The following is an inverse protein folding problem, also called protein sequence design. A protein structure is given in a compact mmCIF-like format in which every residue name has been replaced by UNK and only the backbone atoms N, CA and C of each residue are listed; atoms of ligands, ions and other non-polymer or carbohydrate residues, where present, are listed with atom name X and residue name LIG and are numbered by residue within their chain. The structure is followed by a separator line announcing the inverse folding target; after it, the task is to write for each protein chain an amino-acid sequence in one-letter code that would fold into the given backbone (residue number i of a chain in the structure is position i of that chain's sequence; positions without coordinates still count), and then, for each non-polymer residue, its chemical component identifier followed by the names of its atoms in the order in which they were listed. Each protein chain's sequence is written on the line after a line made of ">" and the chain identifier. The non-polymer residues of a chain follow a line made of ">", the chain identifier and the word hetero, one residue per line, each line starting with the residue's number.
data_IF_708109522973
#
_entry.id   IF_708109522973
#
_cell.length_a   1.000
_cell.length_b   1.000
_cell.length_c   1.000
_cell.angle_alpha   90.00
_cell.angle_beta   90.00
_cell.angle_gamma   90.00
#
_symmetry.space_group_name_H-M   'P 1'
#
loop_
_entity.id
_entity.type
_entity.pdbx_description
1 polymer ?
#
# COMPACT_ATOMS: atom_id res chain seq x y z
N UNK A 1 -4.21 -11.99 5.11
CA UNK A 1 -4.16 -10.93 4.28
C UNK A 1 -3.85 -11.79 3.05
N UNK A 2 -4.99 -10.58 1.84
CA UNK A 2 -4.90 -11.04 0.69
C UNK A 2 -3.83 -11.08 -0.14
N UNK A 3 -3.39 -11.80 -1.07
CA UNK A 3 -2.72 -11.21 -1.82
C UNK A 3 -3.45 -10.31 -3.37
N UNK A 4 -2.45 -9.24 -3.62
CA UNK A 4 -3.27 -8.30 -4.45
C UNK A 4 -2.33 -7.78 -5.57
N UNK A 5 -2.95 -7.65 -6.94
CA UNK A 5 -2.63 -7.32 -8.25
C UNK A 5 -3.39 -5.88 -8.56
N UNK A 6 -2.88 -4.76 -8.70
CA UNK A 6 -3.57 -3.62 -9.20
C UNK A 6 -3.19 -2.91 -10.46
N UNK A 7 -3.55 -3.09 -11.35
CA UNK A 7 -3.88 -2.59 -12.73
C UNK A 7 -4.87 -1.53 -13.49
N UNK A 8 -4.31 -0.67 -13.85
CA UNK A 8 -4.23 1.15 -14.53
C UNK A 8 -4.13 0.86 -15.97
N UNK A 9 -5.71 1.80 -16.44
CA UNK A 9 -5.75 1.58 -18.20
C UNK A 9 -6.26 3.10 -18.04
N UNK A 10 -5.02 4.07 -18.60
CA UNK A 10 -5.15 5.34 -18.84
C UNK A 10 -6.24 5.50 -19.85
N UNK A 11 -7.24 6.62 -19.49
CA UNK A 11 -7.82 7.16 -20.57
C UNK A 11 -7.84 8.44 -20.82
N UNK A 12 -8.06 9.15 -21.93
CA UNK A 12 -8.08 10.69 -22.77
C UNK A 12 -9.36 11.25 -21.60
N UNK A 13 -9.33 12.04 -21.41
CA UNK A 13 -10.76 13.03 -20.91
C UNK A 13 -12.06 12.77 -21.30
N UNK A 14 -11.88 13.09 -22.61
CA UNK A 14 -13.10 12.97 -24.22
C UNK A 14 -13.33 11.36 -24.10
N UNK A 15 -12.99 10.26 -24.14
CA UNK A 15 -12.41 9.13 -24.78
C UNK A 15 -13.54 7.83 -23.97
N UNK A 16 -14.02 7.21 -23.70
CA UNK A 16 -14.44 6.04 -23.19
C UNK A 16 -13.87 5.43 -22.30
N UNK A 17 -13.97 4.86 -20.73
CA UNK A 17 -12.98 4.33 -20.57
C UNK A 17 -13.03 2.45 -20.65
N UNK A 18 -12.21 2.27 -20.57
CA UNK A 18 -12.26 0.66 -20.27
C UNK A 18 -12.75 -0.06 -19.58
N UNK A 19 -13.96 0.68 -19.01
CA UNK A 19 -14.76 -0.53 -17.77
C UNK A 19 -15.76 -0.79 -18.35
N UNK A 20 -15.69 -0.78 -19.31
CA UNK A 20 -17.23 -1.85 -20.37
C UNK A 20 -16.57 -2.82 -21.09
N UNK A 21 -15.34 -2.71 -21.46
CA UNK A 21 -14.44 -3.55 -22.50
C UNK A 21 -13.73 -4.59 -21.64
N UNK A 22 -13.32 -4.04 -20.10
CA UNK A 22 -12.35 -4.90 -19.04
C UNK A 22 -13.76 -6.11 -18.79
N UNK A 23 -15.15 -5.52 -18.10
CA UNK A 23 -16.09 -6.21 -17.74
C UNK A 23 -16.18 -7.24 -19.01
N UNK A 24 -16.61 -6.81 -20.30
CA UNK A 24 -17.04 -7.58 -21.49
C UNK A 24 -15.94 -9.07 -21.52
N UNK A 25 -14.65 -8.65 -21.73
CA UNK A 25 -13.58 -9.77 -21.58
C UNK A 25 -13.67 -10.43 -20.40
N UNK A 26 -13.68 -10.15 -19.26
CA UNK A 26 -14.08 -10.65 -17.87
C UNK A 26 -14.93 -11.63 -18.13
N UNK A 27 -16.47 -11.24 -18.78
CA UNK A 27 -17.09 -12.38 -19.06
C UNK A 27 -16.97 -13.32 -20.20
N UNK A 28 -16.27 -13.02 -21.13
CA UNK A 28 -16.00 -13.83 -22.55
C UNK A 28 -15.02 -14.48 -21.97
N UNK A 29 -13.95 -14.34 -20.83
CA UNK A 29 -12.62 -14.99 -20.21
C UNK A 29 -13.08 -15.88 -19.35
N UNK A 30 -14.21 -15.98 -19.09
CA UNK A 30 -14.60 -16.97 -17.30
C UNK A 30 -16.23 -17.29 -18.03
N UNK A 31 -16.57 -17.88 -19.05
CA UNK A 31 -17.81 -18.12 -19.28
C UNK A 31 -18.29 -19.37 -18.57
N UNK A 32 -17.96 -20.22 -17.73
CA UNK A 32 -18.08 -20.86 -17.00
C UNK A 32 -18.78 -20.41 -15.09
N UNK A 33 -17.70 -19.24 -15.18
CA UNK A 33 -18.21 -18.27 -13.57
C UNK A 33 -19.45 -17.62 -13.91
N UNK A 34 -20.23 -17.23 -12.56
CA UNK A 34 -21.15 -16.35 -12.81
C UNK A 34 -20.87 -15.22 -12.58
N UNK A 35 -20.74 -13.91 -13.48
CA UNK A 35 -20.45 -12.72 -13.25
C UNK A 35 -21.24 -12.06 -12.50
N UNK A 36 -21.83 -12.25 -11.04
CA UNK A 36 -22.98 -11.72 -10.54
C UNK A 36 -22.39 -10.12 -9.81
N UNK A 37 -22.53 -9.12 -9.95
CA UNK A 37 -21.74 -7.82 -9.12
C UNK A 37 -22.32 -8.13 -7.66
N UNK A 38 -21.16 -8.73 -6.55
CA UNK A 38 -21.65 -8.67 -5.71
C UNK A 38 -21.75 -7.85 -4.61
N UNK A 39 -21.26 -6.52 -4.80
CA UNK A 39 -21.12 -5.03 -4.16
C UNK A 39 -20.14 -4.05 -5.25
N UNK A 40 -20.33 -2.81 -4.22
CA UNK A 40 -19.66 -1.47 -4.72
C UNK A 40 -18.29 -1.00 -4.08
N UNK A 41 -17.40 -0.65 -4.34
CA UNK A 41 -16.35 -0.01 -3.32
C UNK A 41 -16.10 1.01 -4.25
N UNK A 42 -15.01 2.08 -3.09
CA UNK A 42 -14.50 3.06 -3.72
C UNK A 42 -13.17 3.14 -3.28
N UNK A 43 -12.52 4.19 -3.56
CA UNK A 43 -11.20 4.86 -3.38
C UNK A 43 -10.74 6.45 -3.42
N UNK A 44 -10.45 6.91 -2.78
CA UNK A 44 -10.22 8.57 -2.61
C UNK A 44 -8.60 8.40 -2.48
N UNK A 45 -7.97 9.04 -3.34
CA UNK A 45 -6.19 9.14 -3.39
C UNK A 45 -6.00 10.74 -3.49
N UNK A 46 -5.71 11.32 -2.70
CA UNK A 46 -4.81 11.98 -2.37
C UNK A 46 -3.48 13.23 -2.36
N UNK A 47 -2.57 13.74 -3.13
CA UNK A 47 -1.56 13.73 -3.34
C UNK A 47 -0.98 15.35 -3.11
N UNK A 48 0.20 15.52 -1.97
CA UNK A 48 0.42 16.62 -1.61
C UNK A 48 1.80 16.65 -2.38
N UNK A 49 2.44 17.62 -2.69
CA UNK A 49 3.86 18.28 -3.25
C UNK A 49 4.70 19.14 -1.88
N UNK A 50 5.74 18.82 -2.26
CA UNK A 50 6.62 19.87 -1.44
C UNK A 50 6.40 21.45 -2.22
N UNK A 51 6.62 22.52 -1.56
CA UNK A 51 7.14 24.18 -2.07
C UNK A 51 8.11 24.02 -1.85
N UNK A 52 8.81 23.94 -3.28
CA UNK A 52 10.58 24.37 -2.77
C UNK A 52 10.33 26.07 -2.41
N UNK A 53 11.28 25.82 -1.28
CA UNK A 53 12.07 27.48 -1.22
C UNK A 53 10.77 28.57 -0.54
N UNK A 54 10.85 28.67 -0.02
CA UNK A 54 9.89 30.07 0.71
C UNK A 54 10.96 30.98 0.99
N UNK A 55 12.54 30.33 1.38
CA UNK A 55 13.93 31.19 1.53
C UNK A 55 14.62 31.56 0.06
N UNK A 56 14.93 32.87 0.09
CA UNK A 56 15.41 33.45 -1.17
C UNK A 56 16.96 33.11 -1.07
N UNK A 57 17.24 31.71 -1.83
CA UNK A 57 18.60 31.60 -1.95
C UNK A 57 19.61 32.42 -1.82
N UNK A 58 20.28 32.14 -1.29
CA UNK A 58 21.66 33.22 -0.47
C UNK A 58 22.36 32.64 -1.10
N UNK A 59 23.32 31.61 -1.79
CA UNK A 59 24.17 31.30 -2.55
C UNK A 59 23.84 29.66 -3.49
N UNK A 60 22.54 29.25 -4.01
CA UNK A 60 22.94 28.40 -4.98
C UNK A 60 21.57 28.40 -5.62
N UNK A 61 21.51 28.65 -7.23
CA UNK A 61 20.95 28.51 -8.18
C UNK A 61 20.47 27.11 -8.34
N UNK A 62 20.39 26.12 -7.13
CA UNK A 62 20.16 24.75 -7.54
C UNK A 62 19.02 24.38 -6.53
N UNK A 63 17.94 24.22 -7.70
CA UNK A 63 16.36 24.14 -7.38
C UNK A 63 16.79 22.52 -7.05
N UNK A 64 16.25 22.42 -5.85
CA UNK A 64 16.49 20.93 -4.85
C UNK A 64 16.30 20.12 -5.63
N UNK A 65 16.72 19.04 -5.73
CA UNK A 65 17.05 18.12 -6.91
C UNK A 65 15.81 17.44 -7.04
N UNK A 66 15.02 17.15 -6.50
CA UNK A 66 13.57 15.84 -6.07
C UNK A 66 12.28 16.03 -5.78
N UNK A 67 11.65 16.81 -6.41
CA UNK A 67 10.33 16.92 -5.29
C UNK A 67 10.11 15.80 -4.32
N UNK A 68 9.58 16.40 -3.52
CA UNK A 68 8.84 15.25 -2.04
C UNK A 68 7.58 14.68 -2.20
N UNK A 69 7.07 14.06 -1.98
CA UNK A 69 5.54 13.22 -2.04
C UNK A 69 4.69 13.05 -0.84
N UNK A 70 3.45 13.52 -0.65
CA UNK A 70 3.08 12.93 0.01
C UNK A 70 1.14 12.25 -0.54
N UNK A 71 1.54 11.05 -0.43
CA UNK A 71 -0.42 10.74 -0.35
C UNK A 71 -0.73 10.23 0.54
N UNK A 72 -2.13 10.30 0.45
CA UNK A 72 -3.16 10.08 1.40
C UNK A 72 -4.25 9.34 0.28
N UNK A 73 -4.23 8.01 1.11
CA UNK A 73 -5.10 6.82 0.46
C UNK A 73 -6.95 6.39 1.31
N UNK A 74 -7.83 6.50 1.59
CA UNK A 74 -8.83 5.47 1.68
C UNK A 74 -9.13 4.92 0.96
N UNK A 75 -9.43 3.45 1.56
CA UNK A 75 -10.73 2.07 0.75
C UNK A 75 -11.72 2.22 1.03
N UNK A 76 -12.80 1.81 0.62
CA UNK A 76 -14.10 1.16 1.67
C UNK A 76 -13.97 -0.27 1.99
N UNK A 77 -13.17 -0.94 1.63
CA UNK A 77 -12.94 -2.09 1.87
C UNK A 77 -11.62 -2.73 3.19
N UNK A 78 -11.37 -1.32 3.24
CA UNK A 78 -10.17 -0.78 4.67
C UNK A 78 -10.95 -0.03 5.21
N UNK A 79 -12.40 0.12 6.09
CA UNK A 79 -12.91 1.37 6.91
C UNK A 79 -12.26 1.95 7.67
N UNK A 80 -11.44 1.13 8.42
CA UNK A 80 -10.71 0.90 9.76
C UNK A 80 -9.87 2.30 9.61
N UNK A 81 -8.99 2.25 8.36
CA UNK A 81 -7.93 2.37 8.23
C UNK A 81 -7.46 3.71 6.91
N UNK A 82 -7.29 4.70 7.53
CA UNK A 82 -6.20 5.87 6.15
C UNK A 82 -4.88 5.63 6.39
N UNK A 83 -4.45 5.56 5.18
CA UNK A 83 -3.20 5.29 4.42
C UNK A 83 -2.41 6.71 3.92
N UNK A 84 -1.45 6.54 4.59
CA UNK A 84 -0.54 8.10 4.08
C UNK A 84 1.41 6.97 3.58
N UNK A 85 1.24 7.54 2.45
CA UNK A 85 2.77 7.12 1.69
C UNK A 85 3.31 8.56 1.33
N UNK A 86 5.17 8.33 1.98
CA UNK A 86 5.50 9.80 1.65
C UNK A 86 6.92 9.79 1.31
N UNK A 87 7.82 10.48 0.83
CA UNK A 87 9.07 10.13 0.53
C UNK A 87 9.75 10.33 1.36
N UNK A 88 11.11 9.55 1.78
CA UNK A 88 12.09 9.30 2.77
C UNK A 88 13.05 11.03 2.75
N UNK A 89 13.29 11.29 3.76
CA UNK A 89 14.06 12.59 3.82
C UNK A 89 15.49 12.19 3.36
N UNK A 90 16.41 12.98 2.29
CA UNK A 90 16.94 12.76 2.24
C UNK A 90 18.35 12.31 2.92
N UNK A 91 18.89 10.83 3.40
CA UNK A 91 20.07 11.18 3.82
C UNK A 91 21.44 11.85 3.81
N UNK A 92 21.64 13.14 5.37
CA UNK A 92 22.91 13.53 4.77
C UNK A 92 24.14 13.00 4.26
N UNK A 93 24.24 13.18 2.86
CA UNK A 93 25.77 13.18 2.08
C UNK A 93 26.60 13.48 2.79
N UNK A 94 27.81 12.92 3.50
CA UNK A 94 28.92 13.46 4.16
C UNK A 94 29.44 13.89 2.83
N UNK A 95 30.03 15.28 3.48
CA UNK A 95 30.76 16.29 2.63
C UNK A 95 31.92 16.04 1.23
N UNK A 96 31.86 15.73 -0.05
CA UNK A 96 33.08 15.12 -0.16
C UNK A 96 34.49 16.33 -0.12
N UNK A 97 35.55 15.37 0.35
CA UNK A 97 36.48 15.87 0.64
C UNK A 97 37.05 16.39 -0.65
N UNK A 98 37.45 17.51 -0.96
CA UNK A 98 38.00 18.15 -2.11
C UNK A 98 39.51 17.83 -2.03
N UNK A 99 39.24 17.04 -3.20
CA UNK A 99 40.63 17.13 -3.95
C UNK A 99 40.74 17.33 -5.52
N UNK A 100 41.62 18.03 -5.79
CA UNK A 100 41.36 18.30 -6.96
C UNK A 100 41.98 17.61 -8.31
N UNK A 101 41.26 17.32 -9.62
CA UNK A 101 42.42 17.65 -10.39
C UNK A 101 41.70 18.12 -11.77
N UNK A 102 42.16 18.19 -12.40
CA UNK A 102 41.26 19.34 -13.44
C UNK A 102 41.54 18.38 -14.95
N UNK A 103 41.06 19.14 -15.98
CA UNK A 103 40.72 19.21 -17.75
C UNK A 103 40.56 17.25 -17.67
N UNK A 104 39.41 17.45 -18.73
CA UNK A 104 39.16 17.48 -20.25
C UNK A 104 38.37 17.81 -20.86
N UNK A 105 38.65 18.78 -22.25
CA UNK A 105 37.76 19.36 -23.46
C UNK A 105 36.26 18.73 -23.52
N UNK A 106 35.55 19.83 -24.15
CA UNK A 106 34.28 19.61 -24.35
C UNK A 106 33.59 19.36 -26.12
N UNK A 107 33.03 18.66 -26.76
CA UNK A 107 32.74 19.33 -27.82
C UNK A 107 30.70 19.33 -28.00
N UNK A 108 30.59 20.00 -28.65
CA UNK A 108 29.08 19.97 -28.73
C UNK A 108 28.54 19.08 -29.92
N UNK A 109 27.38 18.30 -29.38
CA UNK A 109 26.29 17.17 -30.22
C UNK A 109 25.25 17.45 -30.00
N UNK A 110 24.19 17.59 -31.05
CA UNK A 110 22.80 18.28 -31.24
C UNK A 110 21.71 17.51 -30.74
N UNK A 111 20.44 18.29 -29.98
CA UNK A 111 19.66 17.72 -29.67
C UNK A 111 18.56 16.89 -30.33
N UNK A 112 18.27 16.15 -29.86
CA UNK A 112 17.08 14.95 -29.99
C UNK A 112 16.80 13.87 -29.59
N UNK A 113 16.69 13.06 -28.37
CA UNK A 113 16.15 11.66 -27.86
C UNK A 113 15.06 12.41 -27.00
N UNK A 114 14.08 12.13 -27.04
CA UNK A 114 13.46 11.76 -25.74
C UNK A 114 13.42 10.31 -25.30
N UNK A 115 14.15 10.12 -24.62
CA UNK A 115 14.13 9.30 -23.64
C UNK A 115 13.76 9.70 -22.47
N UNK A 116 12.87 8.42 -21.54
CA UNK A 116 11.56 8.85 -20.25
C UNK A 116 12.89 8.97 -19.09
N UNK A 117 12.53 9.80 -18.41
CA UNK A 117 13.63 10.94 -17.52
C UNK A 117 12.64 9.31 -16.41
N UNK A 118 14.00 8.52 -16.47
CA UNK A 118 14.38 7.31 -15.06
C UNK A 118 14.96 8.68 -14.11
N UNK A 119 14.05 9.46 -13.52
CA UNK A 119 15.11 9.90 -11.83
C UNK A 119 14.78 8.78 -11.07
N UNK A 120 15.65 8.07 -10.22
CA UNK A 120 15.31 7.28 -9.29
C UNK A 120 14.37 7.94 -8.41
N UNK A 121 13.24 7.26 -8.28
CA UNK A 121 12.03 8.06 -7.26
C UNK A 121 12.49 7.79 -5.87
N UNK A 122 12.44 8.81 -5.04
CA UNK A 122 12.62 9.06 -3.55
C UNK A 122 11.90 7.69 -3.10
N UNK A 123 13.45 6.85 -1.59
CA UNK A 123 12.03 5.56 -1.57
C UNK A 123 11.00 6.55 -0.70
N UNK A 124 10.14 5.60 -0.62
CA UNK A 124 8.56 6.05 -0.09
C UNK A 124 8.33 4.93 1.45
N UNK A 125 8.09 5.68 2.50
CA UNK A 125 7.16 4.77 3.89
C UNK A 125 5.66 5.21 3.96
N UNK A 126 5.27 4.25 3.87
CA UNK A 126 3.79 4.02 4.40
C UNK A 126 4.00 3.91 5.64
N UNK A 127 2.69 4.41 6.16
CA UNK A 127 1.98 4.49 7.65
C UNK A 127 0.70 4.66 7.85
N UNK A 128 -0.08 3.34 8.05
CA UNK A 128 -1.61 3.30 8.56
C UNK A 128 -1.75 4.80 9.92
N UNK A 129 -3.08 5.22 9.13
CA UNK A 129 -4.08 6.11 10.66
C UNK A 129 -4.96 5.32 10.70
N UNK A 130 -5.92 6.06 12.23
CA UNK A 130 -7.46 5.60 12.45
C UNK A 130 -7.75 6.80 11.50
N UNK A 131 -9.55 6.35 11.50
CA UNK A 131 -10.16 6.92 9.98
C UNK A 131 -10.51 8.39 10.68
N UNK A 132 -10.19 8.68 12.11
CA UNK A 132 -11.28 9.52 12.77
C UNK A 132 -9.71 10.98 12.62
N UNK A 133 -8.62 10.18 12.26
CA UNK A 133 -7.25 10.96 12.05
C UNK A 133 -7.39 11.64 11.09
N UNK A 134 -7.53 10.64 10.00
CA UNK A 134 -7.25 10.63 8.58
C UNK A 134 -7.42 12.40 8.02
N UNK A 135 -8.74 12.70 7.79
CA UNK A 135 -9.26 13.95 7.60
C UNK A 135 -9.05 14.74 8.42
N UNK A 136 -8.70 14.79 9.50
CA UNK A 136 -8.11 16.09 10.44
C UNK A 136 -6.50 16.67 9.88
N UNK A 137 -5.64 15.01 9.84
CA UNK A 137 -4.30 15.33 9.52
C UNK A 137 -4.06 15.58 8.09
N UNK A 138 -5.47 15.48 6.88
CA UNK A 138 -4.64 16.00 5.48
C UNK A 138 -5.24 17.68 5.86
N UNK A 139 -6.39 18.19 6.63
CA UNK A 139 -6.82 19.50 6.87
C UNK A 139 -5.28 20.12 7.55
N UNK A 140 -5.12 19.97 8.59
CA UNK A 140 -3.96 19.98 8.89
C UNK A 140 -2.21 20.23 7.78
N UNK A 141 -2.11 19.26 6.78
CA UNK A 141 -1.09 19.57 5.94
C UNK A 141 -1.78 20.58 5.28
N UNK A 142 -2.90 20.61 4.63
CA UNK A 142 -3.84 21.68 3.65
C UNK A 142 -3.49 23.33 4.03
N UNK A 143 -3.95 23.29 5.13
CA UNK A 143 -4.51 24.07 6.19
C UNK A 143 -2.95 25.36 6.89
N UNK A 144 -2.38 24.37 7.65
CA UNK A 144 -1.38 24.76 8.97
C UNK A 144 -0.22 24.68 7.83
N UNK A 145 0.41 23.28 7.49
CA UNK A 145 1.48 23.24 6.64
C UNK A 145 1.55 23.86 5.33
N UNK A 146 0.43 24.41 4.63
CA UNK A 146 0.98 24.48 3.87
C UNK A 146 2.22 25.41 2.61
N UNK A 147 2.84 26.12 3.68
CA UNK A 147 3.82 27.13 3.14
C UNK A 147 4.93 25.85 2.81
N UNK A 148 4.62 24.24 3.28
CA UNK A 148 6.04 23.32 3.10
C UNK A 148 5.08 22.13 1.68
N UNK A 149 3.31 21.83 1.99
CA UNK A 149 3.08 21.45 1.02
C UNK A 149 1.60 21.60 0.18
N UNK A 150 1.99 21.75 -0.49
CA UNK A 150 0.72 21.54 -2.04
C UNK A 150 0.10 20.87 -2.51
N UNK A 151 -1.57 20.65 -2.42
CA UNK A 151 -2.42 20.20 -2.22
C UNK A 151 -2.42 20.34 -4.32
N UNK A 152 -2.00 18.61 -5.10
CA UNK A 152 -1.85 19.17 -6.29
C UNK A 152 -3.07 18.09 -7.04
N UNK A 153 -3.67 17.10 -6.59
CA UNK A 153 -4.37 16.26 -7.06
C UNK A 153 -5.28 15.57 -6.34
N UNK A 154 -6.59 14.96 -6.41
CA UNK A 154 -7.24 14.02 -5.68
C UNK A 154 -8.02 13.10 -6.96
N UNK A 155 -7.53 11.73 -6.55
CA UNK A 155 -8.49 11.00 -7.57
C UNK A 155 -9.58 10.24 -6.62
N UNK A 156 -10.35 9.96 -7.34
CA UNK A 156 -11.51 8.74 -7.03
C UNK A 156 -12.31 7.79 -7.67
N UNK A 157 -12.14 7.42 -6.84
CA UNK A 157 -13.71 5.62 -7.81
C UNK A 157 -14.45 5.68 -7.26
N UNK A 158 -15.74 6.55 -7.32
CA UNK A 158 -17.24 6.84 -6.51
C UNK A 158 -18.08 5.61 -6.65
N UNK A 159 -17.37 5.07 -7.62
CA UNK A 159 -19.03 3.34 -8.27
C UNK A 159 -18.15 2.25 -8.76
N UNK A 160 -17.31 2.29 -8.11
CA UNK A 160 -16.75 0.95 -8.46
C UNK A 160 -17.74 -0.53 -8.31
N UNK A 161 -17.38 -1.37 -8.67
CA UNK A 161 -18.17 -2.53 -8.63
C UNK A 161 -16.96 -3.48 -8.55
N UNK A 162 -17.60 -4.58 -7.73
CA UNK A 162 -16.71 -5.76 -7.00
C UNK A 162 -17.52 -7.04 -7.96
N UNK A 163 -16.52 -8.13 -8.17
CA UNK A 163 -16.78 -9.72 -8.93
C UNK A 163 -16.24 -10.36 -8.11
N UNK A 164 -16.89 -11.59 -8.08
CA UNK A 164 -15.87 -12.96 -7.92
C UNK A 164 -16.52 -14.25 -8.76
N UNK A 165 -14.91 -14.59 -9.51
CA UNK A 165 -14.66 -15.30 -10.52
C UNK A 165 -13.62 -16.25 -9.91
N UNK A 166 -14.11 -17.47 -9.77
CA UNK A 166 -13.63 -18.73 -9.31
C UNK A 166 -13.08 -18.30 -7.84
N UNK A 167 -11.72 -18.36 -7.89
CA UNK A 167 -10.52 -18.12 -6.56
C UNK A 167 -10.45 -16.33 -6.81
N UNK A 168 -10.50 -15.55 -7.13
CA UNK A 168 -10.34 -14.05 -7.53
C UNK A 168 -11.58 -13.69 -6.85
N UNK A 169 -11.38 -12.39 -6.08
CA UNK A 169 -12.44 -11.21 -6.43
C UNK A 169 -11.69 -9.80 -6.97
N UNK A 170 -12.10 -9.42 -8.33
CA UNK A 170 -11.89 -8.44 -8.80
C UNK A 170 -12.54 -7.00 -8.68
N UNK A 171 -12.27 -6.37 -8.04
CA UNK A 171 -13.12 -4.96 -8.09
C UNK A 171 -12.51 -3.81 -9.42
N UNK A 172 -13.38 -3.28 -10.06
CA UNK A 172 -13.39 -2.43 -11.26
C UNK A 172 -13.69 -0.98 -11.16
N UNK A 173 -13.17 -0.31 -11.63
CA UNK A 173 -13.66 1.01 -11.35
C UNK A 173 -12.85 2.35 -12.23
N UNK A 174 -14.04 3.27 -12.38
CA UNK A 174 -13.36 4.96 -13.38
C UNK A 174 -13.00 5.32 -12.25
N UNK A 175 -11.92 6.05 -12.38
CA UNK A 175 -10.90 7.03 -11.91
C UNK A 175 -11.34 8.13 -12.53
N UNK A 176 -11.73 8.86 -11.67
CA UNK A 176 -12.08 10.72 -11.90
C UNK A 176 -11.22 11.40 -11.09
N UNK A 177 -10.27 12.48 -11.37
CA UNK A 177 -9.92 13.49 -10.98
C UNK A 177 -11.07 14.29 -10.47
N UNK A 178 -11.22 14.89 -9.28
CA UNK A 178 -12.07 15.60 -8.71
C UNK A 178 -11.00 17.18 -8.33
N UNK A 179 -9.84 17.02 -8.14
CA UNK A 179 -9.40 18.50 -7.79
C UNK A 179 -8.27 18.09 -8.49
N UNK A 180 -7.41 19.31 -9.04
CA UNK A 180 -8.15 20.67 -9.38
C UNK A 180 -9.08 20.80 -9.87
N UNK A 181 -9.57 20.28 -11.17
CA UNK A 181 -10.52 20.09 -12.25
C UNK A 181 -10.75 18.61 -12.55
N UNK A 182 -12.37 18.43 -12.46
CA UNK A 182 -12.82 17.25 -12.71
C UNK A 182 -12.47 16.63 -13.87
N UNK A 183 -12.04 15.64 -14.22
CA UNK A 183 -11.84 15.04 -15.48
C UNK A 183 -11.54 13.48 -15.07
N UNK A 184 -11.70 12.60 -15.77
CA UNK A 184 -11.51 11.18 -16.44
C UNK A 184 -10.54 10.85 -16.61
N UNK A 185 -9.52 9.81 -15.71
CA UNK A 185 -8.10 9.66 -15.77
C UNK A 185 -8.36 8.19 -16.78
N UNK A 186 -9.10 7.41 -16.13
CA UNK A 186 -9.22 5.99 -16.90
C UNK A 186 -10.08 4.69 -15.84
N UNK A 187 -9.34 3.41 -15.99
CA UNK A 187 -10.15 2.33 -15.38
C UNK A 187 -9.07 1.80 -14.21
N UNK A 188 -9.17 1.61 -12.71
CA UNK A 188 -8.78 0.70 -12.40
C UNK A 188 -8.81 -0.38 -11.99
N UNK A 189 -8.41 -1.29 -11.53
CA UNK A 189 -8.64 -3.24 -11.59
C UNK A 189 -7.50 -3.44 -10.45
N UNK A 190 -8.60 -3.75 -9.09
CA UNK A 190 -7.70 -4.91 -8.37
C UNK A 190 -8.61 -5.88 -8.73
N UNK A 191 -6.91 -7.02 -8.35
CA UNK A 191 -7.36 -8.54 -8.12
C UNK A 191 -7.02 -8.71 -7.54
N UNK A 192 -7.81 -9.73 -6.44
CA UNK A 192 -7.36 -10.26 -5.13
C UNK A 192 -7.39 -11.68 -5.41
N UNK A 193 -6.44 -12.43 -4.74
CA UNK A 193 -6.72 -13.76 -4.73
C UNK A 193 -7.55 -14.41 -3.07
N UNK A 194 -8.28 -15.15 -3.52
CA UNK A 194 -9.29 -15.96 -2.62
C UNK A 194 -9.03 -17.27 -2.12
N UNK A 195 -7.86 -17.99 -3.02
CA UNK A 195 -8.02 -19.25 -2.85
C UNK A 195 -6.79 -19.38 -1.52
N UNK A 196 -6.36 -20.92 -1.38
CA UNK A 196 -5.34 -21.08 -0.50
C UNK A 196 -4.30 -20.28 0.13
N UNK A 197 -3.89 -19.96 1.39
CA UNK A 197 -2.93 -19.07 1.42
C UNK A 197 -1.90 -19.74 2.42
N UNK A 198 -0.81 -19.82 2.68
CA UNK A 198 -0.20 -20.00 3.95
C UNK A 198 0.12 -18.81 4.75
N UNK A 199 -0.58 -17.77 4.01
CA UNK A 199 -0.31 -16.10 5.29
C UNK A 199 -1.70 -16.05 6.18
N UNK A 200 -2.46 -17.11 5.88
CA UNK A 200 -3.77 -16.80 6.69
C UNK A 200 -3.28 -17.60 7.56
N UNK A 201 -2.51 -18.60 8.07
CA UNK A 201 -2.09 -19.83 8.85
C UNK A 201 -1.48 -18.71 10.00
N UNK A 202 -1.12 -17.38 9.33
CA UNK A 202 -0.23 -16.97 10.70
C UNK A 202 -1.59 -15.75 11.17
N UNK A 203 -1.53 -15.81 12.50
CA UNK A 203 -2.47 -15.23 13.94
C UNK A 203 -2.15 -13.59 13.94
N UNK A 204 -3.21 -13.17 13.82
CA UNK A 204 -3.15 -11.89 13.96
C UNK A 204 -3.22 -11.50 15.51
N UNK A 205 -2.54 -10.39 15.80
CA UNK A 205 -2.36 -10.09 17.42
C UNK A 205 -3.77 -9.76 17.93
N UNK A 206 -4.49 -10.76 18.55
CA UNK A 206 -5.94 -11.18 19.16
C UNK A 206 -5.22 -10.78 20.43
N UNK A 207 -5.44 -9.23 21.39
CA UNK A 207 -5.76 -9.10 22.68
C UNK A 207 -6.34 -9.78 23.68
N UNK A 208 -7.07 -10.80 23.37
CA UNK A 208 -7.72 -11.57 23.81
C UNK A 208 -6.41 -12.62 24.60
N UNK A 209 -5.92 -12.19 26.16
CA UNK A 209 -5.33 -12.86 26.68
C UNK A 209 -6.09 -14.07 27.54
N UNK A 210 -6.61 -15.37 26.60
CA UNK A 210 -6.99 -16.69 27.08
C UNK A 210 -6.30 -17.25 26.13
N UNK A 211 -5.22 -17.91 26.34
CA UNK A 211 -4.40 -18.99 26.20
C UNK A 211 -4.48 -20.13 27.50
N UNK A 212 -5.36 -20.40 27.82
CA UNK A 212 -5.75 -21.66 28.98
C UNK A 212 -5.10 -21.51 30.13
N UNK A 213 -6.11 -21.08 31.09
CA UNK A 213 -6.41 -21.85 32.27
C UNK A 213 -7.44 -21.17 32.71
N UNK A 214 -8.12 -23.41 32.76
CA UNK A 214 -9.38 -23.63 34.13
C UNK A 214 -10.90 -23.28 33.54
N UNK A 215 -11.91 -24.36 33.63
CA UNK A 215 -11.88 -25.54 34.38
C UNK A 215 -12.92 -26.45 33.91
N UNK A 216 -12.24 -27.38 34.09
CA UNK A 216 -12.92 -28.49 34.32
C UNK A 216 -13.72 -29.59 33.09
N UNK A 217 -13.05 -30.85 32.63
CA UNK A 217 -13.85 -31.53 31.80
C UNK A 217 -12.99 -32.49 31.14
N UNK A 218 -12.89 -33.92 31.55
CA UNK A 218 -12.29 -35.35 31.14
C UNK A 218 -12.91 -35.18 29.92
N UNK A 219 -11.96 -35.38 28.89
CA UNK A 219 -12.14 -35.89 27.45
C UNK A 219 -11.18 -35.61 26.97
N UNK A 220 -10.80 -36.74 26.46
CA UNK A 220 -9.50 -36.93 24.83
C UNK A 220 -8.86 -36.00 24.23
N UNK A 221 -7.55 -36.38 24.82
CA UNK A 221 -6.51 -36.34 23.38
C UNK A 221 -7.14 -36.24 22.02
N UNK A 222 -6.92 -35.25 21.29
CA UNK A 222 -6.89 -35.19 20.15
C UNK A 222 -6.46 -33.40 19.43
N UNK A 223 -6.77 -32.56 20.35
CA UNK A 223 -6.44 -30.88 19.84
C UNK A 223 -4.93 -30.74 19.68
N UNK A 224 -3.79 -31.57 19.86
CA UNK A 224 -2.72 -30.82 19.50
C UNK A 224 -2.02 -31.14 18.69
N UNK A 225 -2.66 -31.46 17.42
CA UNK A 225 -2.53 -31.52 15.97
C UNK A 225 -2.10 -30.72 15.09
N UNK A 226 -2.05 -29.31 15.47
CA UNK A 226 -2.27 -28.08 14.41
C UNK A 226 -0.70 -27.16 14.88
N UNK A 227 -0.17 -27.54 15.95
CA UNK A 227 0.60 -26.77 16.60
C UNK A 227 2.01 -26.11 16.17
N UNK A 228 2.16 -27.62 15.06
CA UNK A 228 3.47 -27.97 14.82
C UNK A 228 3.95 -27.53 13.39
N UNK A 229 2.97 -27.15 12.32
CA UNK A 229 2.96 -26.34 10.90
C UNK A 229 2.99 -24.97 11.16
N UNK A 230 2.54 -24.30 12.02
CA UNK A 230 3.15 -22.73 11.70
C UNK A 230 4.24 -22.19 12.09
N UNK A 231 5.34 -23.09 13.04
CA UNK A 231 6.58 -22.26 12.98
C UNK A 231 7.61 -22.91 11.99
N UNK A 232 7.33 -23.60 11.59
CA UNK A 232 8.26 -23.58 9.90
C UNK A 232 8.15 -22.93 8.83
N UNK A 233 7.24 -22.01 8.93
CA UNK A 233 6.65 -20.96 8.01
C UNK A 233 8.33 -19.94 8.06
N UNK A 234 8.51 -19.59 7.19
CA UNK A 234 9.89 -18.88 7.14
C UNK A 234 9.39 -17.49 5.98
N UNK A 235 10.35 -16.84 6.06
CA UNK A 235 10.02 -15.41 5.49
C UNK A 235 10.35 -15.65 4.21
N UNK A 236 10.74 -16.89 3.28
CA UNK A 236 11.34 -16.91 2.20
C UNK A 236 9.78 -17.86 1.65
N UNK A 237 8.99 -18.53 2.40
CA UNK A 237 7.41 -19.47 2.22
C UNK A 237 6.63 -18.11 1.97
N UNK A 238 6.58 -16.78 2.41
CA UNK A 238 5.79 -15.87 2.27
C UNK A 238 6.43 -15.20 0.89
N UNK A 239 7.51 -15.07 0.64
CA UNK A 239 8.08 -14.70 -0.60
C UNK A 239 7.74 -15.40 -2.01
N UNK A 240 8.10 -17.01 -1.75
CA UNK A 240 7.54 -17.88 -2.17
C UNK A 240 6.20 -17.77 -3.10
N UNK A 241 5.35 -17.47 -2.00
CA UNK A 241 3.56 -17.68 -2.38
C UNK A 241 3.47 -16.06 -2.85
N UNK A 242 3.87 -14.65 -2.26
CA UNK A 242 3.69 -13.52 -3.20
C UNK A 242 4.24 -13.72 -4.75
N UNK A 243 5.18 -14.25 -5.31
CA UNK A 243 5.90 -15.02 -6.45
C UNK A 243 4.98 -15.55 -6.91
N UNK A 244 4.23 -16.56 -6.76
CA UNK A 244 3.15 -17.74 -6.98
C UNK A 244 2.16 -16.88 -7.71
N UNK A 245 1.56 -16.45 -5.98
CA UNK A 245 -0.04 -16.14 -6.25
C UNK A 245 0.01 -14.76 -7.17
N UNK A 246 1.28 -13.85 -7.61
CA UNK A 246 1.37 -12.73 -8.66
C UNK A 246 1.45 -13.25 -9.51
N UNK A 247 2.28 -14.44 -10.04
CA UNK A 247 1.49 -14.95 -11.30
C UNK A 247 0.78 -15.65 -11.58
N UNK A 248 -0.22 -16.38 -10.80
CA UNK A 248 -1.85 -16.23 -11.15
C UNK A 248 -2.67 -15.33 -11.32
N UNK A 249 -2.47 -14.02 -10.96
CA UNK A 249 -2.67 -12.94 -11.11
C UNK A 249 -2.41 -12.09 -12.37
N UNK A 250 -1.40 -12.87 -12.72
CA UNK A 250 -0.70 -12.26 -14.20
C UNK A 250 -1.53 -13.01 -15.02
N UNK A 251 -2.21 -14.16 -14.85
CA UNK A 251 -2.05 -15.32 -15.91
C UNK A 251 -3.84 -14.59 -16.01
N UNK A 252 -4.52 -14.67 -15.09
CA UNK A 252 -5.85 -14.26 -15.12
C UNK A 252 -5.92 -12.68 -15.48
N UNK A 253 -5.15 -12.14 -15.65
CA UNK A 253 -4.91 -10.99 -16.48
C UNK A 253 -4.80 -10.76 -17.62
N UNK A 254 -4.25 -11.78 -18.23
CA UNK A 254 -3.17 -12.29 -19.27
C UNK A 254 -4.47 -12.11 -20.31
N UNK A 255 -5.67 -13.44 -19.68
CA UNK A 255 -7.13 -13.80 -20.27
C UNK A 255 -7.77 -12.62 -20.28
N UNK A 256 -7.32 -11.61 -20.24
CA UNK A 256 -8.81 -10.52 -20.50
C UNK A 256 -8.28 -9.87 -21.90
N UNK A 257 -6.82 -10.27 -22.15
CA UNK A 257 -5.86 -9.63 -23.21
C UNK A 257 -6.05 -8.05 -23.60
N UNK A 258 -6.19 -7.49 -22.00
CA UNK A 258 -5.91 -5.75 -22.03
C UNK A 258 -4.69 -5.06 -21.66
N UNK A 259 -3.93 -4.20 -22.56
CA UNK A 259 -2.93 -3.42 -21.69
C UNK A 259 -2.77 -2.77 -20.90
N UNK A 260 -2.20 -2.78 -19.21
CA UNK A 260 -2.32 -1.45 -18.30
C UNK A 260 -0.92 -1.53 -17.76
N UNK A 261 -1.09 -0.55 -16.82
CA UNK A 261 -0.02 -0.26 -16.14
C UNK A 261 -0.36 -1.45 -15.05
N UNK A 262 0.96 -1.75 -14.47
CA UNK A 262 0.48 -3.28 -13.06
C UNK A 262 1.56 -2.59 -12.34
N UNK A 263 0.91 -2.68 -10.97
CA UNK A 263 1.59 -2.83 -9.57
C UNK A 263 1.35 -4.30 -8.71
N UNK A 264 1.88 -4.98 -8.57
CA UNK A 264 1.42 -6.17 -8.00
C UNK A 264 2.57 -7.13 -6.91
N UNK A 265 4.04 -6.74 -7.74
CA UNK A 265 5.23 -7.22 -6.76
C UNK A 265 5.96 -5.77 -6.45
N UNK A 266 5.16 -4.82 -6.18
CA UNK A 266 6.20 -3.33 -5.62
C UNK A 266 7.01 -3.89 -4.55
N UNK A 267 8.24 -2.49 -4.64
CA UNK A 267 9.05 -2.75 -3.40
C UNK A 267 8.31 -2.48 -1.85
N UNK A 268 8.46 -3.37 -0.88
CA UNK A 268 8.01 -3.62 0.70
C UNK A 268 6.29 -4.28 0.23
N UNK A 269 6.03 -4.85 -0.52
CA UNK A 269 4.61 -5.69 -0.31
C UNK A 269 5.37 -7.17 -0.16
N UNK A 270 4.57 -7.70 1.07
CA UNK A 270 4.70 -8.30 1.60
C UNK A 270 5.17 -8.32 3.36
N UNK A 271 6.26 -7.07 3.35
CA UNK A 271 6.36 -6.40 4.57
C UNK A 271 5.69 -6.61 5.45
N UNK A 272 4.52 -6.31 5.46
CA UNK A 272 3.13 -6.39 6.68
C UNK A 272 2.95 -7.88 7.15
N UNK A 273 3.08 -8.93 6.05
CA UNK A 273 2.76 -10.36 6.91
C UNK A 273 4.26 -10.77 7.36
N UNK A 274 5.16 -10.25 7.08
CA UNK A 274 6.65 -10.59 7.37
C UNK A 274 6.66 -10.09 8.69
N UNK A 275 6.39 -8.88 8.90
CA UNK A 275 6.22 -8.23 10.54
C UNK A 275 5.45 -8.89 11.68
N UNK A 276 4.07 -9.16 10.71
CA UNK A 276 3.30 -10.35 11.64
C UNK A 276 3.83 -11.36 12.05
N UNK A 277 4.59 -12.47 10.91
CA UNK A 277 5.32 -13.34 11.12
C UNK A 277 6.36 -13.29 12.34
N UNK A 278 7.18 -11.83 12.37
CA UNK A 278 8.42 -11.87 13.25
C UNK A 278 7.81 -11.16 14.61
N UNK A 279 6.60 -10.55 14.84
CA UNK A 279 5.95 -10.38 15.98
C UNK A 279 5.04 -11.52 16.28
N UNK A 280 4.67 -12.99 15.82
CA UNK A 280 4.57 -13.76 16.38
C UNK A 280 5.37 -15.18 16.95
N UNK A 281 6.44 -14.93 16.15
CA UNK A 281 7.72 -15.77 16.53
C UNK A 281 8.53 -14.87 17.59
N UNK A 282 8.26 -13.54 17.72
CA UNK A 282 8.88 -13.18 19.54
C UNK A 282 8.33 -13.72 20.27
N UNK A 283 6.85 -13.74 19.80
CA UNK A 283 6.03 -14.28 21.26
C UNK A 283 6.03 -15.48 21.84
N UNK A 284 6.31 -16.15 20.52
CA UNK A 284 5.84 -17.96 20.93
C UNK A 284 7.55 -18.22 21.79
N UNK A 285 8.30 -17.32 21.33
CA UNK A 285 10.19 -18.03 21.88
C UNK A 285 9.84 -17.13 23.35
N UNK A 286 9.35 -16.52 24.48
CA UNK A 286 9.13 -16.46 25.63
C UNK A 286 10.36 -15.83 26.48
N UNK A 287 10.76 -14.80 25.38
CA UNK A 287 11.69 -14.23 25.60
C UNK A 287 11.72 -12.72 26.35
N UNK A 288 10.38 -12.21 26.18
CA UNK A 288 10.06 -10.92 26.76
C UNK A 288 9.10 -11.02 28.16
N UNK A 289 8.66 -12.15 28.67
CA UNK A 289 8.05 -12.55 29.84
C UNK A 289 8.78 -12.36 31.29
N UNK A 290 10.43 -11.67 31.11
CA UNK A 290 10.58 -11.34 32.61
C UNK A 290 11.40 -10.53 32.34
N UNK A 291 10.99 -9.39 31.31
CA UNK A 291 12.08 -7.48 31.94
C UNK A 291 10.80 -6.58 31.90
N UNK A 292 10.06 -6.91 32.59
CA UNK A 292 9.44 -5.50 33.55
C UNK A 292 8.60 -5.80 34.31
N UNK A 293 8.43 -6.43 35.70
CA UNK A 293 8.17 -6.23 37.24
C UNK A 293 9.41 -5.86 37.78
N UNK A 294 9.74 -4.33 37.85
CA UNK A 294 10.19 -3.32 39.30
C UNK A 294 10.19 -2.21 38.64
N UNK A 295 10.00 -1.01 38.94
CA UNK A 295 9.90 -0.61 40.40
C UNK A 295 8.47 0.90 40.09
N UNK A 296 7.37 0.69 40.86
CA UNK A 296 6.92 1.94 41.71
C UNK A 296 6.60 3.13 41.13
N UNK A 297 4.90 3.87 41.04
CA UNK A 297 4.90 4.99 42.25
C UNK A 297 3.81 5.63 41.27
N UNK A 298 2.66 5.92 41.47
CA UNK A 298 1.96 7.44 41.16
C UNK A 298 1.34 7.66 40.06
N UNK A 299 0.23 7.63 39.08
CA UNK A 299 -0.32 8.74 38.60
C UNK A 299 -1.69 7.91 37.33
N UNK A 300 -2.29 7.42 38.00
CA UNK A 300 -3.44 6.48 37.22
C UNK A 300 -4.27 8.14 36.80
N UNK A 301 -3.62 8.15 35.68
CA UNK A 301 -4.82 9.00 34.59
C UNK A 301 -5.21 8.41 33.92
N UNK A 302 -6.31 8.12 33.57
CA UNK A 302 -7.36 7.71 32.67
C UNK A 302 -7.01 7.43 31.48
N UNK A 303 -6.39 6.20 31.10
CA UNK A 303 -6.25 6.18 29.65
C UNK A 303 -7.33 5.71 29.27
N UNK A 304 -7.63 6.77 28.37
CA UNK A 304 -8.95 7.02 27.04
C UNK A 304 -8.62 5.19 26.53
N UNK A 305 -9.63 4.19 26.71
CA UNK A 305 -10.00 3.09 25.92
C UNK A 305 -9.96 3.23 24.30
N UNK A 306 -8.71 4.29 23.46
CA UNK A 306 -8.63 3.93 22.35
C UNK A 306 -8.60 2.65 21.95
N UNK A 307 -9.85 2.11 22.14
CA UNK A 307 -9.57 0.44 21.38
C UNK A 307 -8.73 0.43 19.77
N UNK A 308 -7.14 0.26 20.79
CA UNK A 308 -6.19 -0.43 19.68
C UNK A 308 -6.73 -1.38 18.57
N UNK A 309 -6.17 -0.54 17.71
CA UNK A 309 -6.65 -1.77 15.87
C UNK A 309 -5.91 -3.28 16.33
N UNK A 310 -6.31 -3.81 16.15
CA UNK A 310 -5.63 -5.58 16.38
C UNK A 310 -4.90 -5.74 14.92
N UNK A 311 -4.90 -5.23 14.19
CA UNK A 311 -3.97 -4.83 12.50
C UNK A 311 -3.96 -3.82 12.20
N UNK A 312 -3.15 -2.75 13.18
CA UNK A 312 -2.75 -1.62 12.69
C UNK A 312 -2.39 -1.39 10.92
N UNK A 313 -1.49 -2.44 10.75
CA UNK A 313 -0.98 -2.27 9.35
C UNK A 313 -1.83 -3.08 8.07
N UNK A 314 -3.28 -3.28 8.67
CA UNK A 314 -3.97 -4.40 7.30
C UNK A 314 -4.05 -3.31 6.12
N UNK A 315 -3.74 -3.88 5.15
CA UNK A 315 -4.05 -3.00 3.99
C UNK A 315 -3.10 -2.41 3.26
N UNK A 316 -2.04 -2.59 4.24
CA UNK A 316 -0.35 -1.69 3.57
C UNK A 316 -0.43 -1.67 2.36
N UNK A 317 -0.16 -2.91 2.17
CA UNK A 317 0.22 -3.76 0.91
C UNK A 317 -0.31 -3.50 -0.41
N UNK A 318 -1.90 -3.09 -0.33
CA UNK A 318 -3.01 -3.05 -1.66
C UNK A 318 -2.90 -1.71 -1.47
N UNK A 319 -2.99 -0.58 -0.54
CA UNK A 319 -2.97 0.59 -0.34
C UNK A 319 -1.58 1.16 -1.13
N UNK A 320 -0.05 0.58 -0.63
CA UNK A 320 1.13 1.15 -2.00
C UNK A 320 0.67 0.37 -2.97
N UNK A 321 -0.04 -0.52 -3.72
CA UNK A 321 0.11 -0.65 -5.01
C UNK A 321 -0.52 0.37 -5.52
N UNK A 322 -2.18 0.82 -5.21
CA UNK A 322 -2.96 1.54 -5.29
C UNK A 322 -2.10 3.17 -5.61
N UNK A 323 -1.17 3.40 -4.69
CA UNK A 323 -0.56 4.73 -4.69
C UNK A 323 0.89 4.61 -5.59
N UNK A 324 1.62 3.57 -5.58
CA UNK A 324 2.18 3.09 -6.91
C UNK A 324 1.93 3.56 -8.23
N UNK A 325 0.62 2.91 -8.38
CA UNK A 325 0.05 2.62 -9.82
C UNK A 325 -0.52 4.00 -10.33
N UNK A 326 -1.33 4.90 -9.26
CA UNK A 326 -1.72 6.18 -9.53
C UNK A 326 -0.55 7.50 -9.46
N UNK A 327 0.39 7.03 -9.05
CA UNK A 327 1.20 8.48 -8.78
C UNK A 327 2.06 8.58 -9.82
N UNK A 328 1.92 7.48 -11.01
CA UNK A 328 2.36 7.00 -12.40
C UNK A 328 1.80 8.24 -13.55
N UNK A 329 0.44 8.93 -13.30
CA UNK A 329 -0.46 9.55 -14.12
C UNK A 329 -0.93 10.93 -14.37
N UNK A 330 0.85 11.59 -14.36
CA UNK A 330 1.13 13.14 -14.59
C UNK A 330 1.48 13.67 -15.92
#
# INVERSE_FOLDING_TARGET
>A
MPITGVYFIPSNPNAATALQLVTERLRAAFPNEELTPIGRWGLEQKLLRDTPGLLPSSNSNKKPPNPRYMQFLSLTHYPTHGFIYTSEPEKPVPAPNQTQNQNAAGTPGPVNAIAPDHSPSPPMVMTTVPPSSYGTLFQHFTYACQPFWAHRLTLAVPNGIVYEVGDFRVRLGDVRQTFPTARMRGTVIEIEWRGPSVVETIPVDREDGSFGAGVGGDADVEAAGIDFASSAIEESDIDAEYAATASLIREFWGRLGVEAREAILIPNVGMEVKERLRRWKKAGSGVDARADTSVDGAGSMVSERTEEDPDPWSGADVARQFMEVLRFNR
#
